data_IF_500961241930
#
_entry.id   IF_500961241930
#
_cell.length_a   1.000
_cell.length_b   1.000
_cell.length_c   1.000
_cell.angle_alpha   90.00
_cell.angle_beta   90.00
_cell.angle_gamma   90.00
#
_symmetry.space_group_name_H-M   'P 1'
#
loop_
_entity.id
_entity.type
_entity.pdbx_description
1 polymer ?
#
# COMPACT_ATOMS: atom_id res chain seq x y z
N UNK A 1 17.39 2.08 8.00
CA UNK A 1 16.20 1.39 7.64
C UNK A 1 15.50 3.22 8.16
N UNK A 2 15.64 3.38 9.54
CA UNK A 2 14.68 4.02 10.29
C UNK A 2 14.76 5.11 9.44
N UNK A 3 16.18 5.78 9.29
CA UNK A 3 16.29 7.16 8.75
C UNK A 3 15.43 7.25 7.26
N UNK A 4 15.43 6.51 6.61
CA UNK A 4 15.16 6.58 5.11
C UNK A 4 13.38 6.67 5.47
N UNK A 5 12.55 5.72 6.43
CA UNK A 5 11.36 6.72 6.56
C UNK A 5 11.30 7.87 7.04
N UNK A 6 12.22 7.97 8.22
CA UNK A 6 11.92 9.50 8.69
C UNK A 6 12.11 10.92 7.99
N UNK A 7 13.20 10.36 6.50
CA UNK A 7 13.44 11.49 5.41
C UNK A 7 12.05 11.32 4.42
N UNK A 8 11.35 10.43 3.95
CA UNK A 8 10.42 10.25 3.24
C UNK A 8 8.70 11.16 3.76
N UNK A 9 8.54 11.08 5.07
CA UNK A 9 7.90 12.12 5.90
C UNK A 9 7.71 13.57 5.70
N UNK A 10 8.99 13.75 5.38
CA UNK A 10 9.78 15.17 5.98
C UNK A 10 9.44 15.80 4.18
N UNK A 11 9.38 15.18 2.91
CA UNK A 11 9.18 16.09 1.80
C UNK A 11 7.88 15.72 1.56
N UNK A 12 7.47 17.13 1.26
CA UNK A 12 5.97 16.80 0.77
C UNK A 12 6.01 16.60 -1.03
N UNK A 13 5.77 15.68 -1.58
CA UNK A 13 5.94 15.61 -2.68
C UNK A 13 7.11 14.54 -3.65
N UNK A 14 7.70 13.74 -2.60
CA UNK A 14 8.46 12.98 -2.76
C UNK A 14 7.96 11.47 -3.92
N UNK A 15 6.73 11.79 -3.56
CA UNK A 15 6.14 10.29 -4.10
C UNK A 15 5.96 10.46 -5.80
N UNK A 16 6.20 11.23 -6.47
CA UNK A 16 6.13 11.12 -7.78
C UNK A 16 7.35 10.63 -8.62
N UNK A 17 8.74 11.01 -7.68
CA UNK A 17 9.80 11.17 -8.86
C UNK A 17 10.70 9.56 -8.62
N UNK A 18 10.27 8.36 -8.79
CA UNK A 18 11.05 6.95 -8.88
C UNK A 18 12.42 6.77 -8.67
N UNK A 19 12.59 7.97 -9.84
CA UNK A 19 14.64 8.18 -10.20
C UNK A 19 15.24 9.04 -8.56
N UNK A 20 14.79 9.91 -7.63
CA UNK A 20 15.04 10.58 -7.09
C UNK A 20 14.94 9.73 -5.51
N UNK A 21 13.89 8.89 -5.09
CA UNK A 21 13.79 7.69 -4.51
C UNK A 21 14.52 6.86 -5.02
N UNK A 22 15.37 6.56 -5.77
CA UNK A 22 16.53 5.66 -6.01
C UNK A 22 17.07 5.96 -6.04
N UNK A 23 18.05 7.13 -6.21
CA UNK A 23 19.08 7.87 -5.51
C UNK A 23 19.28 8.08 -4.27
N UNK A 24 18.48 8.29 -3.65
CA UNK A 24 18.67 8.41 -2.03
C UNK A 24 18.69 6.85 -1.66
N UNK A 25 18.12 5.64 -1.92
CA UNK A 25 18.35 4.72 -1.43
C UNK A 25 19.62 4.29 -1.77
N UNK A 26 20.29 4.67 -3.32
CA UNK A 26 21.69 3.67 -3.44
C UNK A 26 22.59 4.55 -2.55
N UNK A 27 21.88 5.97 -2.07
CA UNK A 27 23.44 7.17 -0.96
C UNK A 27 23.37 6.47 0.37
N UNK A 28 21.78 5.91 0.95
CA UNK A 28 22.34 5.56 2.29
C UNK A 28 22.68 4.44 2.29
N UNK A 29 21.94 3.11 2.05
CA UNK A 29 22.22 1.87 1.95
C UNK A 29 23.27 0.69 1.00
N UNK A 30 24.36 1.75 0.63
CA UNK A 30 25.29 1.28 -0.05
C UNK A 30 25.15 0.48 -1.81
N UNK A 31 26.09 -0.43 -1.94
CA UNK A 31 26.14 -1.16 -3.30
C UNK A 31 24.69 -2.01 -3.09
N UNK A 32 23.70 -1.62 -3.50
CA UNK A 32 22.91 -2.36 -3.71
C UNK A 32 22.21 -2.83 -5.11
N UNK A 33 21.98 -3.72 -5.71
CA UNK A 33 21.83 -4.12 -7.13
C UNK A 33 20.42 -3.12 -7.96
N UNK A 34 20.41 -3.21 -8.94
CA UNK A 34 19.51 -2.14 -9.64
C UNK A 34 18.17 -3.15 -9.35
N UNK A 35 18.16 -4.58 -9.07
CA UNK A 35 17.07 -5.72 -8.63
C UNK A 35 16.07 -4.79 -7.40
N UNK A 36 17.24 -5.13 -6.65
CA UNK A 36 16.57 -4.61 -5.29
C UNK A 36 16.38 -3.32 -4.75
N UNK A 37 16.69 -1.99 -5.77
CA UNK A 37 16.30 -0.85 -6.20
C UNK A 37 14.68 -1.10 -6.67
N UNK A 38 14.93 -1.57 -7.59
CA UNK A 38 13.61 -1.93 -8.04
C UNK A 38 12.55 -2.57 -7.24
N UNK A 39 12.45 -3.40 -6.32
CA UNK A 39 11.95 -4.01 -5.37
C UNK A 39 11.84 -3.28 -4.24
N UNK A 40 12.73 -2.62 -3.95
CA UNK A 40 12.70 -1.37 -3.04
C UNK A 40 11.85 0.07 -3.35
N UNK A 41 11.71 0.16 -3.92
CA UNK A 41 11.26 1.17 -5.16
C UNK A 41 9.95 0.41 -5.09
N UNK A 42 9.17 -0.61 -5.34
CA UNK A 42 8.05 -1.10 -5.43
C UNK A 42 7.33 -0.89 -4.23
N UNK A 43 8.18 -1.50 -2.99
CA UNK A 43 7.71 -1.78 -1.97
C UNK A 43 7.14 -0.47 -1.53
N UNK A 44 8.14 0.95 -1.49
CA UNK A 44 8.05 2.19 -1.18
C UNK A 44 6.47 2.42 -2.18
N UNK A 45 6.81 2.33 -3.42
CA UNK A 45 5.32 3.26 -3.75
C UNK A 45 4.42 2.87 -3.47
N UNK A 46 4.00 1.60 -3.37
CA UNK A 46 2.92 0.65 -2.33
C UNK A 46 2.59 0.91 -1.18
N UNK A 47 3.60 1.36 -0.47
CA UNK A 47 3.44 2.05 0.95
C UNK A 47 2.97 3.59 0.61
N UNK A 48 3.64 4.34 -0.38
CA UNK A 48 3.30 5.95 -0.55
C UNK A 48 2.07 6.52 -0.92
N UNK A 49 1.21 5.78 -1.76
CA UNK A 49 0.23 6.23 -2.23
C UNK A 49 -1.07 5.55 -2.01
N UNK A 50 -2.76 5.93 -1.45
CA UNK A 50 -3.72 5.88 -1.62
C UNK A 50 -3.89 4.47 -0.99
N UNK A 51 -4.73 3.69 -1.85
CA UNK A 51 -4.95 2.22 -1.27
C UNK A 51 -4.64 1.16 -2.72
N UNK A 52 -3.19 1.48 -2.84
CA UNK A 52 -2.64 0.59 -3.80
C UNK A 52 -2.83 -0.29 -4.79
N UNK A 53 -2.67 -1.82 -4.61
CA UNK A 53 -3.39 -2.85 -5.53
C UNK A 53 -4.99 -2.68 -5.54
N UNK A 54 -5.55 -2.17 -4.88
CA UNK A 54 -7.15 -1.53 -4.88
C UNK A 54 -7.58 -0.59 -5.94
N UNK A 55 -6.24 0.25 -6.20
CA UNK A 55 -7.14 1.31 -7.31
C UNK A 55 -7.14 0.73 -8.70
N UNK A 56 -7.24 -0.55 -8.74
CA UNK A 56 -7.67 -1.16 -10.42
C UNK A 56 -9.02 -1.41 -9.77
N UNK A 57 -9.58 -1.92 -8.64
CA UNK A 57 -10.71 -1.94 -8.16
C UNK A 57 -12.33 -1.14 -7.96
N UNK A 58 -11.04 0.29 -7.81
CA UNK A 58 -11.72 1.57 -7.47
C UNK A 58 -11.94 2.06 -8.91
N UNK A 59 -11.27 1.95 -9.61
CA UNK A 59 -11.33 2.40 -11.07
C UNK A 59 -12.24 1.63 -11.63
N UNK A 60 -13.48 0.72 -11.47
CA UNK A 60 -14.74 0.08 -11.79
C UNK A 60 -15.50 1.06 -11.65
N UNK A 61 -16.47 1.16 -13.08
CA UNK A 61 -17.60 2.31 -12.58
C UNK A 61 -18.91 1.61 -11.75
N UNK A 62 -19.21 2.43 -10.77
CA UNK A 62 -19.91 2.30 -10.00
C UNK A 62 -20.07 1.29 -8.42
N UNK A 63 -18.39 1.23 -8.27
CA UNK A 63 -18.27 0.45 -7.30
C UNK A 63 -18.30 1.39 -6.09
N UNK A 64 -19.06 0.79 -4.96
CA UNK A 64 -19.31 0.92 -3.43
C UNK A 64 -18.76 0.50 -2.55
N UNK A 65 -18.57 -0.80 -2.73
CA UNK A 65 -17.92 -1.20 -1.32
C UNK A 65 -17.03 -2.45 -1.83
N UNK A 66 -16.14 -2.60 -1.14
CA UNK A 66 -14.31 -3.44 -1.59
C UNK A 66 -14.84 -4.22 -0.41
N UNK A 67 -14.28 -5.39 -0.39
CA UNK A 67 -14.45 -6.65 1.16
C UNK A 67 -12.81 -7.52 0.71
N UNK A 68 -11.84 -6.90 1.72
CA UNK A 68 -10.66 -8.13 1.74
C UNK A 68 -10.86 -8.69 3.02
N UNK A 69 -10.65 -10.12 2.66
CA UNK A 69 -11.06 -11.16 3.47
C UNK A 69 -9.71 -12.06 3.88
N UNK A 70 -8.87 -11.62 2.66
CA UNK A 70 -7.63 -12.46 2.82
C UNK A 70 -6.70 -11.98 1.37
N UNK A 71 -5.92 -12.50 0.97
CA UNK A 71 -4.57 -12.29 -0.53
C UNK A 71 -5.28 -12.75 -1.46
N UNK A 72 -6.05 -13.75 -2.14
CA UNK A 72 -6.67 -14.52 -2.59
C UNK A 72 -8.48 -14.38 -2.48
N UNK A 73 -8.94 -13.32 -2.26
CA UNK A 73 -10.00 -12.90 -1.49
C UNK A 73 -10.61 -11.41 -1.49
N UNK A 74 -10.17 -10.32 -2.41
CA UNK A 74 -11.16 -9.73 -2.64
C UNK A 74 -12.19 -9.13 -3.83
N UNK A 75 -13.34 -8.97 -2.70
CA UNK A 75 -14.60 -8.73 -3.29
C UNK A 75 -14.68 -7.50 -3.75
N UNK A 76 -15.70 -6.72 -4.58
CA UNK A 76 -16.65 -5.67 -4.71
C UNK A 76 -17.95 -5.55 -5.12
N UNK A 77 -18.62 -4.54 -4.18
CA UNK A 77 -20.11 -4.17 -5.03
C UNK A 77 -20.57 -3.47 -5.92
N UNK A 78 -21.07 -3.25 -6.60
CA UNK A 78 -21.67 -2.17 -7.40
C UNK A 78 -22.97 -1.97 -7.16
N UNK A 79 -23.73 -2.42 -6.15
CA UNK A 79 -25.32 -2.27 -6.03
C UNK A 79 -26.22 -3.25 -6.67
N UNK A 80 -24.87 -4.74 -7.06
CA UNK A 80 -25.59 -5.92 -7.70
C UNK A 80 -25.34 -7.15 -6.92
N UNK A 81 -24.52 -7.45 -5.77
CA UNK A 81 -24.06 -8.07 -5.12
C UNK A 81 -22.41 -8.20 -5.31
N UNK A 82 -21.94 -8.82 -4.25
CA UNK A 82 -20.63 -9.17 -4.52
C UNK A 82 -20.24 -10.31 -5.68
N UNK A 83 -19.03 -9.11 -6.43
CA UNK A 83 -18.11 -10.20 -7.66
C UNK A 83 -16.73 -10.08 -7.15
N UNK A 84 -16.51 -11.13 -7.84
CA UNK A 84 -14.62 -11.08 -7.31
C UNK A 84 -14.07 -10.54 -8.51
N UNK A 85 -12.56 -9.61 -7.61
CA UNK A 85 -11.96 -9.00 -8.47
C UNK A 85 -10.53 -9.99 -8.56
N UNK A 86 -9.68 -9.80 -10.09
CA UNK A 86 -8.90 -10.42 -10.60
C UNK A 86 -7.75 -9.58 -9.51
N UNK A 87 -7.82 -8.66 -8.76
CA UNK A 87 -7.04 -8.74 -7.91
C UNK A 87 -6.28 -9.59 -6.84
N UNK A 88 -5.28 -9.79 -6.58
CA UNK A 88 -4.71 -10.97 -5.13
C UNK A 88 -3.61 -10.05 -4.50
N UNK A 89 -3.40 -10.41 -3.16
CA UNK A 89 -2.59 -9.75 -2.43
C UNK A 89 -1.24 -11.39 -2.41
N UNK A 90 -0.05 -10.86 -2.13
CA UNK A 90 0.53 -12.10 -2.29
C UNK A 90 0.63 -12.89 -0.98
N UNK A 91 0.31 -12.19 0.46
CA UNK A 91 -0.03 -12.91 1.44
C UNK A 91 -0.55 -12.02 2.53
N UNK A 92 -0.96 -13.08 3.63
CA UNK A 92 -1.66 -12.12 4.67
C UNK A 92 -1.00 -11.14 4.93
N UNK A 93 0.09 -10.48 5.00
CA UNK A 93 0.98 -9.51 5.57
C UNK A 93 0.86 -8.19 5.03
N UNK A 94 1.26 -8.17 3.48
CA UNK A 94 0.35 -7.56 2.76
C UNK A 94 -1.16 -7.02 3.18
N UNK A 95 -1.81 -7.77 2.95
CA UNK A 95 -3.72 -7.48 3.53
C UNK A 95 -3.40 -6.88 5.00
N UNK A 96 -2.44 -6.87 5.39
CA UNK A 96 -2.91 -6.31 7.48
C UNK A 96 -1.86 -5.28 6.93
N UNK A 97 -0.70 -5.01 5.97
CA UNK A 97 -0.02 -3.73 5.76
C UNK A 97 -1.03 -2.59 5.16
N UNK A 98 -1.72 -3.27 4.25
CA UNK A 98 -2.65 -2.18 3.71
C UNK A 98 -3.53 -1.51 4.72
N UNK A 99 -4.27 -2.61 5.24
CA UNK A 99 -5.51 -1.95 6.72
C UNK A 99 -4.51 -0.74 7.50
N UNK A 100 -3.68 -1.42 7.90
CA UNK A 100 -2.75 -0.84 8.48
C UNK A 100 -2.80 0.67 8.29
N UNK A 101 -2.42 1.02 7.23
CA UNK A 101 -1.85 1.87 6.06
C UNK A 101 -3.35 3.16 5.98
N UNK A 102 -4.13 2.17 5.93
CA UNK A 102 -5.69 3.02 5.65
C UNK A 102 -6.50 3.44 7.13
N UNK A 103 -6.29 2.25 8.00
CA UNK A 103 -6.61 3.18 9.27
C UNK A 103 -5.70 4.48 9.52
N UNK A 104 -4.14 4.39 9.43
CA UNK A 104 -3.87 5.15 10.08
C UNK A 104 -4.22 6.43 8.91
N UNK A 105 -4.42 6.41 7.54
CA UNK A 105 -4.82 7.69 6.63
C UNK A 105 -6.22 8.01 7.89
N UNK A 106 -7.19 7.51 7.88
CA UNK A 106 -8.36 7.75 8.94
C UNK A 106 -8.41 8.14 10.14
N UNK A 107 -7.17 8.21 10.67
CA UNK A 107 -6.95 8.78 12.17
C UNK A 107 -6.88 7.69 12.90
N UNK A 108 -7.06 6.42 12.58
CA UNK A 108 -7.26 5.24 13.70
C UNK A 108 -6.02 4.51 13.69
N UNK A 109 -5.34 3.65 14.20
CA UNK A 109 -5.06 2.73 14.78
C UNK A 109 -5.43 1.20 14.79
N UNK A 110 -4.49 0.08 13.82
CA UNK A 110 -4.57 -1.21 13.63
C UNK A 110 -3.43 -1.67 14.06
N UNK A 111 -3.80 -2.89 14.81
CA UNK A 111 -2.48 -3.38 15.35
C UNK A 111 -2.84 -4.82 16.39
N UNK A 112 -2.35 -5.34 16.66
CA UNK A 112 -2.04 -6.40 17.70
C UNK A 112 -2.38 -6.47 18.99
N UNK A 113 -2.90 -5.04 19.36
CA UNK A 113 -3.06 -4.38 20.52
C UNK A 113 -4.55 -3.87 20.33
N UNK A 114 -4.68 -3.26 19.17
CA UNK A 114 -5.76 -3.06 18.55
C UNK A 114 -6.59 -3.84 17.52
N UNK A 115 -6.97 -4.91 17.18
CA UNK A 115 -7.08 -5.52 16.33
C UNK A 115 -8.59 -5.34 15.25
N UNK A 116 -8.99 -4.08 15.69
CA UNK A 116 -10.06 -2.99 15.22
C UNK A 116 -9.57 -1.39 14.90
N UNK A 117 -10.45 -1.25 13.71
CA UNK A 117 -10.38 0.45 13.06
C UNK A 117 -11.60 0.70 12.28
N UNK A 118 -12.66 1.69 12.54
CA UNK A 118 -13.27 2.56 11.98
C UNK A 118 -13.18 3.97 11.71
N UNK A 119 -13.57 4.19 10.39
CA UNK A 119 -13.26 5.99 9.58
C UNK A 119 -13.94 6.02 8.58
#
# INVERSE_FOLDING_TARGET
>A
MERVQRRLIDTPGATGDAAELARLIREEAGVISDIDVLDLLRRLRHDSTGVGLLETVLAVEGVTDIVVNGPDQVWFDRGKGLERAETTFSDDAEVRQLATRLATACGSRLDDAQPFADG
#
